data_IF_339178123240
#
_entry.id   IF_339178123240
#
_cell.length_a   1.000
_cell.length_b   1.000
_cell.length_c   1.000
_cell.angle_alpha   90.00
_cell.angle_beta   90.00
_cell.angle_gamma   90.00
#
_symmetry.space_group_name_H-M   'P 1'
#
loop_
_entity.id
_entity.type
_entity.pdbx_description
1 polymer ?
#
# COMPACT_ATOMS: atom_id res chain seq x y z
N UNK A 1 -25.62 -37.38 4.47
CA UNK A 1 -24.34 -37.25 5.15
C UNK A 1 -23.88 -36.35 5.57
N UNK A 2 -23.77 -36.20 6.46
CA UNK A 2 -23.32 -35.17 7.09
C UNK A 2 -21.95 -34.71 7.48
N UNK A 3 -21.47 -33.47 6.72
CA UNK A 3 -19.99 -33.25 6.74
C UNK A 3 -20.12 -32.03 8.17
N UNK A 4 -19.28 -33.18 9.35
CA UNK A 4 -18.76 -32.25 10.37
C UNK A 4 -17.64 -31.73 9.75
N UNK A 5 -17.93 -30.12 9.85
CA UNK A 5 -16.62 -29.39 9.59
C UNK A 5 -16.21 -29.41 11.23
N UNK A 6 -14.96 -30.04 11.05
CA UNK A 6 -14.07 -30.05 12.53
C UNK A 6 -14.28 -28.63 12.91
N UNK A 7 -14.08 -28.33 14.32
CA UNK A 7 -14.40 -27.06 14.47
C UNK A 7 -12.49 -27.07 15.97
N UNK A 8 -11.40 -27.33 15.28
CA UNK A 8 -10.46 -27.40 15.84
C UNK A 8 -9.31 -26.73 14.68
N UNK A 9 -9.52 -25.31 14.54
CA UNK A 9 -8.23 -24.24 14.17
C UNK A 9 -6.94 -24.53 15.00
N UNK A 10 -5.83 -25.15 15.03
CA UNK A 10 -4.85 -24.85 15.39
C UNK A 10 -4.03 -23.73 15.30
N UNK A 11 -4.14 -23.18 16.37
CA UNK A 11 -3.54 -21.68 16.54
C UNK A 11 -2.06 -21.24 15.53
N UNK A 12 -1.59 -22.84 16.04
CA UNK A 12 -0.15 -22.54 15.89
C UNK A 12 0.61 -23.38 14.20
N UNK A 13 -0.52 -23.80 13.43
CA UNK A 13 -0.19 -23.70 12.05
C UNK A 13 0.37 -23.11 10.92
N UNK A 14 0.95 -23.08 10.19
CA UNK A 14 2.18 -22.01 9.59
C UNK A 14 1.20 -21.06 8.69
N UNK A 15 -0.20 -21.75 8.44
CA UNK A 15 -1.44 -21.26 7.03
C UNK A 15 -2.09 -20.79 8.28
N UNK A 16 -2.37 -20.22 9.32
CA UNK A 16 -2.90 -19.68 10.37
C UNK A 16 -2.49 -17.80 10.50
N UNK A 17 -3.39 -17.43 9.83
CA UNK A 17 -2.67 -15.87 10.02
C UNK A 17 -2.82 -15.57 10.95
N UNK A 18 -1.55 -14.16 11.40
CA UNK A 18 -1.52 -13.63 13.06
C UNK A 18 -2.77 -12.44 12.83
N UNK A 19 -3.07 -12.41 14.19
CA UNK A 19 -4.23 -11.18 14.30
C UNK A 19 -3.82 -9.91 13.52
N UNK A 20 -2.67 -9.25 13.36
CA UNK A 20 -1.97 -8.26 12.52
C UNK A 20 -2.02 -8.03 11.57
N UNK A 21 -1.88 -9.19 10.89
CA UNK A 21 -2.34 -10.15 9.54
C UNK A 21 -3.53 -9.47 9.33
N UNK A 22 -4.00 -10.24 10.20
CA UNK A 22 -5.91 -9.95 9.39
C UNK A 22 -6.45 -8.66 10.06
N UNK A 23 -6.34 -8.11 10.64
CA UNK A 23 -5.98 -6.53 10.88
C UNK A 23 -5.83 -5.28 9.93
N UNK A 24 -5.03 -5.76 9.11
CA UNK A 24 -4.36 -5.37 8.03
C UNK A 24 -5.08 -5.99 6.41
N UNK A 25 -5.26 -7.04 6.35
CA UNK A 25 -6.11 -7.77 5.33
C UNK A 25 -7.63 -6.87 5.10
N UNK A 26 -7.94 -6.50 6.07
CA UNK A 26 -9.56 -5.68 5.92
C UNK A 26 -9.44 -4.38 5.39
N UNK A 27 -7.73 -3.99 5.44
CA UNK A 27 -7.52 -2.63 5.03
C UNK A 27 -7.69 -2.61 3.03
N UNK A 28 -7.13 -3.52 3.19
CA UNK A 28 -6.40 -4.08 1.39
C UNK A 28 -7.27 -3.43 0.16
N UNK A 29 -8.64 -3.92 0.75
CA UNK A 29 -9.14 -3.67 -0.45
C UNK A 29 -9.99 -2.07 -0.78
N UNK A 30 -9.73 -1.44 -0.25
CA UNK A 30 -9.77 0.05 -0.04
C UNK A 30 -8.29 0.77 -0.46
N UNK A 31 -6.65 0.15 -0.02
CA UNK A 31 -5.96 0.36 -0.82
C UNK A 31 -5.90 -0.32 -2.60
N UNK A 32 -6.38 -1.41 -2.24
CA UNK A 32 -6.53 -1.79 -4.24
C UNK A 32 -7.52 -0.59 -4.97
N UNK A 33 -8.56 -0.51 -4.12
CA UNK A 33 -9.39 0.25 -5.32
C UNK A 33 -9.07 1.79 -5.28
N UNK A 34 -8.06 2.46 -4.20
CA UNK A 34 -7.25 3.83 -4.67
C UNK A 34 -6.49 3.43 -5.53
N UNK A 35 -5.45 2.46 -5.76
CA UNK A 35 -4.21 2.40 -6.79
C UNK A 35 -5.06 2.09 -8.12
N UNK A 36 -6.12 1.03 -8.34
CA UNK A 36 -7.34 1.03 -9.49
C UNK A 36 -7.56 2.55 -9.92
N UNK A 37 -7.60 3.28 -9.20
CA UNK A 37 -8.40 4.48 -9.66
C UNK A 37 -9.41 5.63 -9.29
N UNK A 38 -10.00 6.04 -10.13
CA UNK A 38 -11.29 6.41 -10.31
C UNK A 38 -12.86 5.75 -10.78
N UNK A 39 -12.53 4.98 -11.55
CA UNK A 39 -13.29 4.07 -12.11
C UNK A 39 -13.51 3.04 -11.36
N UNK A 40 -12.85 1.95 -10.74
CA UNK A 40 -12.57 1.27 -9.68
C UNK A 40 -13.36 1.82 -8.35
N UNK A 41 -13.05 3.17 -7.68
CA UNK A 41 -13.45 3.60 -6.98
C UNK A 41 -15.37 4.20 -7.49
N UNK A 42 -15.90 4.25 -8.41
CA UNK A 42 -17.19 4.11 -8.93
C UNK A 42 -17.88 2.83 -8.44
N UNK A 43 -16.68 1.73 -9.22
CA UNK A 43 -17.85 0.34 -9.06
C UNK A 43 -17.80 -0.11 -7.65
N UNK A 44 -17.47 0.21 -6.49
CA UNK A 44 -17.91 0.05 -5.25
C UNK A 44 -18.70 1.21 -4.50
N UNK A 45 -20.08 2.12 -5.68
CA UNK A 45 -20.26 3.00 -4.98
C UNK A 45 -20.58 3.27 -3.30
N UNK A 46 -21.92 2.59 -2.97
CA UNK A 46 -22.28 2.06 -1.58
C UNK A 46 -21.29 1.78 -0.61
N UNK A 47 -19.90 1.43 -0.96
CA UNK A 47 -19.04 1.48 -0.26
C UNK A 47 -17.82 2.68 0.19
N UNK A 48 -17.38 3.28 -0.94
CA UNK A 48 -16.60 3.57 -1.15
C UNK A 48 -16.93 5.37 -1.06
N UNK A 49 -18.31 5.33 -1.72
CA UNK A 49 -18.86 6.85 -2.38
C UNK A 49 -20.35 7.03 -1.55
N UNK A 50 -20.83 6.61 -0.92
CA UNK A 50 -21.79 6.55 -0.02
C UNK A 50 -22.70 7.80 -0.33
N UNK A 51 -23.99 7.41 -1.01
CA UNK A 51 -25.02 8.51 -0.95
C UNK A 51 -25.23 9.84 0.09
N UNK A 52 -25.66 10.95 0.40
CA UNK A 52 -25.64 11.62 1.58
C UNK A 52 -27.18 11.18 1.95
N UNK A 53 -27.58 11.42 3.08
CA UNK A 53 -28.87 11.32 3.55
C UNK A 53 -29.91 11.92 2.90
N UNK A 54 -30.25 13.32 2.33
CA UNK A 54 -30.48 13.81 1.97
C UNK A 54 -30.41 14.36 0.18
N UNK A 55 -29.62 13.64 -0.64
CA UNK A 55 -29.58 13.63 -1.60
C UNK A 55 -30.52 12.93 -2.38
N UNK A 56 -30.67 13.80 -3.50
CA UNK A 56 -31.54 13.14 -4.84
C UNK A 56 -30.61 12.27 -5.25
N UNK A 57 -30.93 11.14 -6.66
CA UNK A 57 -30.59 10.05 -7.11
C UNK A 57 -29.83 10.89 -8.19
N UNK A 58 -30.32 11.91 -9.00
CA UNK A 58 -29.78 12.62 -10.03
C UNK A 58 -28.38 13.99 -9.44
N UNK A 59 -28.53 14.01 -8.29
CA UNK A 59 -27.75 15.00 -7.65
C UNK A 59 -26.25 13.94 -7.36
N UNK A 60 -26.45 12.65 -6.74
CA UNK A 60 -25.64 11.69 -6.36
C UNK A 60 -24.66 11.12 -7.84
N UNK A 61 -25.62 10.91 -8.69
CA UNK A 61 -24.79 10.63 -10.07
C UNK A 61 -24.12 11.36 -11.09
N UNK A 62 -25.05 12.87 -10.33
CA UNK A 62 -23.76 14.49 -11.13
C UNK A 62 -22.93 14.41 -10.20
N UNK A 63 -22.67 14.26 -9.11
CA UNK A 63 -21.30 14.04 -8.03
C UNK A 63 -20.53 13.40 -8.41
N UNK A 64 -21.39 12.17 -8.56
CA UNK A 64 -19.72 11.10 -8.89
C UNK A 64 -19.67 11.23 -9.98
N UNK A 65 -20.02 11.59 -11.12
CA UNK A 65 -19.50 11.75 -12.45
C UNK A 65 -18.86 13.12 -12.48
N UNK A 66 -18.69 13.84 -12.02
CA UNK A 66 -17.55 15.20 -12.16
C UNK A 66 -16.71 15.21 -11.06
N UNK A 67 -16.62 14.11 -10.06
CA UNK A 67 -15.85 13.58 -8.77
C UNK A 67 -14.61 13.01 -9.58
N UNK A 68 -13.39 13.49 -9.23
CA UNK A 68 -11.96 12.15 -9.88
C UNK A 68 -11.31 11.80 -8.53
N UNK A 69 -10.55 10.87 -8.64
CA UNK A 69 -9.75 10.05 -7.19
C UNK A 69 -8.44 11.37 -7.78
N UNK A 70 -7.90 11.87 -7.14
CA UNK A 70 -6.42 12.41 -6.79
C UNK A 70 -5.83 11.39 -6.15
N UNK A 71 -4.23 10.60 -6.93
CA UNK A 71 -3.59 9.35 -6.96
C UNK A 71 -2.89 9.93 -5.54
N UNK A 72 -3.25 11.04 -4.82
CA UNK A 72 -2.40 11.26 -3.45
C UNK A 72 -1.79 10.01 -2.67
N UNK A 73 -2.35 8.73 -2.25
CA UNK A 73 -2.19 7.67 -2.15
C UNK A 73 -0.49 7.03 -2.95
N UNK A 74 -0.71 6.99 -4.56
CA UNK A 74 0.36 5.92 -4.68
C UNK A 74 1.78 7.42 -4.58
N UNK A 75 1.30 8.69 -4.71
CA UNK A 75 2.02 9.90 -4.77
C UNK A 75 2.79 9.85 -3.24
N UNK A 76 2.41 9.51 -2.20
CA UNK A 76 2.91 9.42 -0.71
C UNK A 76 3.88 8.44 -1.05
N UNK A 77 3.18 7.25 -1.46
CA UNK A 77 4.55 6.14 -1.26
C UNK A 77 5.25 6.44 -1.75
N UNK A 78 5.65 6.79 -3.37
CA UNK A 78 6.45 6.91 -4.08
C UNK A 78 7.62 8.36 -3.78
N UNK A 79 6.70 9.55 -2.70
CA UNK A 79 7.62 10.28 -1.84
C UNK A 79 8.43 9.39 -1.35
N UNK A 80 7.76 8.69 -0.30
CA UNK A 80 8.25 7.67 1.25
C UNK A 80 9.53 6.53 0.67
N UNK A 81 9.21 6.08 -0.47
CA UNK A 81 10.39 5.35 -0.92
C UNK A 81 11.02 6.01 -1.59
N UNK A 82 11.01 7.20 -1.86
CA UNK A 82 12.14 8.15 -2.90
C UNK A 82 13.27 8.70 -1.50
N UNK A 83 12.79 9.09 -0.18
CA UNK A 83 13.66 9.56 1.34
C UNK A 83 14.69 9.06 1.35
N UNK A 84 14.97 7.77 1.49
CA UNK A 84 16.46 6.94 1.67
C UNK A 84 17.41 7.47 0.36
N UNK A 85 16.93 7.55 -0.59
CA UNK A 85 18.20 7.73 -1.97
C UNK A 85 18.32 9.48 -2.19
N UNK A 86 17.51 9.94 -1.09
CA UNK A 86 17.47 11.56 -1.25
C UNK A 86 18.79 12.34 -1.65
N UNK A 87 19.91 11.43 -0.76
CA UNK A 87 21.05 12.43 -0.49
C UNK A 87 21.99 11.33 -1.19
N UNK A 88 22.71 11.52 -2.10
CA UNK A 88 23.56 10.50 -2.29
C UNK A 88 24.63 9.86 -0.94
N UNK A 89 24.96 8.62 -1.41
CA UNK A 89 25.49 8.49 -0.38
C UNK A 89 27.11 8.85 -0.56
N UNK A 90 27.74 9.14 0.94
CA UNK A 90 29.33 9.50 1.02
C UNK A 90 29.43 8.68 1.54
N UNK A 91 31.11 8.52 1.34
CA UNK A 91 31.81 7.81 2.46
C UNK A 91 32.48 8.92 3.66
N UNK A 92 32.43 8.26 4.96
CA UNK A 92 33.00 8.97 6.02
C UNK A 92 34.47 9.46 5.62
N UNK A 93 34.62 10.54 5.98
CA UNK A 93 36.38 10.92 6.20
C UNK A 93 37.13 10.10 7.55
N UNK A 94 36.38 9.98 8.42
CA UNK A 94 36.65 8.34 9.80
C UNK A 94 36.89 6.97 9.17
N UNK A 95 37.24 6.53 7.95
CA UNK A 95 37.48 5.41 7.76
C UNK A 95 39.25 4.64 7.71
N UNK A 96 39.36 3.65 8.57
CA UNK A 96 40.57 3.08 8.16
C UNK A 96 40.80 2.74 6.54
N UNK A 97 42.27 3.54 6.89
CA UNK A 97 43.13 3.50 5.51
C UNK A 97 42.96 2.48 4.86
N UNK A 98 42.69 1.40 5.67
CA UNK A 98 42.89 -0.42 4.56
C UNK A 98 41.43 0.29 3.66
N UNK A 99 40.55 0.95 3.87
CA UNK A 99 39.15 0.66 3.66
C UNK A 99 38.97 1.74 2.75
N UNK A 100 40.52 3.20 2.28
CA UNK A 100 40.13 3.99 1.34
C UNK A 100 40.13 3.25 0.14
N UNK A 101 40.87 2.33 -0.03
CA UNK A 101 40.90 1.59 -1.40
C UNK A 101 39.87 1.29 -2.41
N UNK A 102 39.00 0.98 -1.10
CA UNK A 102 37.01 0.37 -2.08
C UNK A 102 36.84 1.81 -2.43
N UNK A 103 36.65 3.10 -2.07
CA UNK A 103 35.75 3.94 -2.76
C UNK A 103 37.03 4.44 -4.03
N UNK A 104 38.17 3.98 -4.31
CA UNK A 104 38.65 4.15 -5.50
C UNK A 104 38.46 2.89 -6.56
N UNK A 105 37.85 2.13 -6.07
CA UNK A 105 37.88 0.70 -7.13
C UNK A 105 36.84 -0.30 -6.53
N UNK A 106 35.83 0.26 -6.10
CA UNK A 106 34.72 -0.77 -5.62
C UNK A 106 34.21 -1.46 -6.70
N UNK A 107 34.01 -1.44 -7.48
CA UNK A 107 33.43 -2.80 -8.41
C UNK A 107 35.02 -3.31 -9.15
N UNK A 108 36.11 -2.89 -9.00
CA UNK A 108 36.88 -3.88 -9.47
C UNK A 108 37.18 -3.71 -10.96
N UNK A 109 37.04 -2.69 -11.47
CA UNK A 109 37.25 -2.62 -13.30
C UNK A 109 38.07 -1.00 -13.42
N UNK A 110 38.99 -0.48 -12.38
CA UNK A 110 39.69 -0.03 -12.42
C UNK A 110 39.46 1.21 -13.29
#
# INVERSE_FOLDING_TARGET
MTLHIDQSQDKDAIDTPSIEYMRMAKKWPLLEALREGTEAMREGPDKWLPKNPKESDEMYNGRKSRTFLTPAFDDSIRTMVSKPFRKNVVVSDDVPEELEILESNTDREG
#
